data_IF_940933100799
#
_entry.id   IF_940933100799
#
_cell.length_a   1.000
_cell.length_b   1.000
_cell.length_c   1.000
_cell.angle_alpha   90.00
_cell.angle_beta   90.00
_cell.angle_gamma   90.00
#
_symmetry.space_group_name_H-M   'P 1'
#
loop_
_entity.id
_entity.type
_entity.pdbx_description
1 polymer ?
#
# COMPACT_ATOMS: atom_id res chain seq x y z
N UNK A 1 -70.37 35.94 42.13
CA UNK A 1 -69.50 36.94 42.78
C UNK A 1 -67.79 36.64 42.31
N UNK A 2 -67.63 37.35 41.63
CA UNK A 2 -66.32 38.48 41.66
C UNK A 2 -65.35 37.23 40.78
N UNK A 3 -64.67 37.16 39.92
CA UNK A 3 -63.42 38.43 39.40
C UNK A 3 -62.15 37.98 39.99
N UNK A 4 -61.47 37.70 38.95
CA UNK A 4 -60.86 38.69 37.91
C UNK A 4 -59.78 37.70 37.19
N UNK A 5 -59.89 38.39 36.07
CA UNK A 5 -58.89 38.76 34.93
C UNK A 5 -57.26 38.82 35.83
N UNK A 6 -56.56 38.02 34.64
CA UNK A 6 -55.07 38.50 34.48
C UNK A 6 -54.78 37.75 33.03
N UNK A 7 -54.61 38.62 32.84
CA UNK A 7 -53.48 38.45 31.28
C UNK A 7 -52.21 38.78 31.28
N UNK A 8 -51.42 37.94 31.16
CA UNK A 8 -50.00 38.57 30.68
C UNK A 8 -49.15 38.10 29.65
N UNK A 9 -49.24 38.21 28.64
CA UNK A 9 -48.73 38.25 27.54
C UNK A 9 -47.60 38.84 27.68
N UNK A 10 -46.62 37.42 27.47
CA UNK A 10 -44.87 37.65 27.19
C UNK A 10 -44.50 37.19 25.93
N UNK A 11 -44.81 38.09 25.59
CA UNK A 11 -43.67 37.84 24.17
C UNK A 11 -42.36 37.22 23.98
N UNK A 12 -42.05 35.80 24.44
CA UNK A 12 -40.83 35.64 23.91
C UNK A 12 -40.20 35.80 22.50
N UNK A 13 -40.28 36.62 21.88
CA UNK A 13 -39.33 36.14 21.15
C UNK A 13 -37.82 35.56 20.67
N UNK A 14 -38.21 34.27 20.82
CA UNK A 14 -37.48 33.28 20.58
C UNK A 14 -36.37 33.20 20.04
N UNK A 15 -35.09 34.33 19.64
CA UNK A 15 -33.93 33.59 19.05
C UNK A 15 -33.81 32.57 18.46
N UNK A 16 -33.86 32.30 17.08
CA UNK A 16 -33.58 31.53 15.88
C UNK A 16 -31.82 31.86 16.08
N UNK A 17 -30.86 31.00 16.86
CA UNK A 17 -29.45 30.70 16.32
C UNK A 17 -29.71 30.30 15.72
N UNK A 18 -28.87 30.46 14.56
CA UNK A 18 -28.27 29.64 13.50
C UNK A 18 -27.28 28.92 13.88
N UNK A 19 -27.55 27.75 13.80
CA UNK A 19 -26.26 26.40 14.32
C UNK A 19 -25.91 26.88 12.27
N UNK A 20 -25.15 27.67 11.76
CA UNK A 20 -24.63 27.44 10.01
C UNK A 20 -23.00 27.64 10.76
N UNK A 21 -22.92 26.86 11.48
CA UNK A 21 -21.06 27.28 11.58
C UNK A 21 -20.02 25.89 12.09
N UNK A 22 -20.59 24.77 12.13
CA UNK A 22 -20.00 23.21 12.89
C UNK A 22 -19.84 22.52 11.49
N UNK A 23 -20.20 22.87 10.22
CA UNK A 23 -19.99 21.30 9.20
C UNK A 23 -18.50 21.56 8.46
N UNK A 24 -17.43 22.54 8.62
CA UNK A 24 -16.79 23.68 7.84
C UNK A 24 -15.34 22.62 8.47
N UNK A 25 -14.96 22.26 9.56
CA UNK A 25 -14.37 21.76 9.87
C UNK A 25 -13.88 20.35 10.07
N UNK A 26 -14.68 19.56 9.41
CA UNK A 26 -14.49 17.88 8.92
C UNK A 26 -13.90 17.20 8.34
N UNK A 27 -13.51 18.22 7.40
CA UNK A 27 -12.83 17.97 5.69
C UNK A 27 -11.81 18.22 5.81
N UNK A 28 -10.77 18.24 6.91
CA UNK A 28 -9.21 18.62 6.56
C UNK A 28 -8.11 17.96 7.43
N UNK A 29 -8.95 16.51 7.98
CA UNK A 29 -8.34 15.55 8.94
C UNK A 29 -7.49 14.32 8.18
N UNK A 30 -8.22 14.30 6.53
CA UNK A 30 -8.28 12.85 6.07
C UNK A 30 -6.64 13.25 4.57
N UNK A 31 -6.23 14.20 5.04
CA UNK A 31 -5.18 14.65 4.33
C UNK A 31 -3.62 14.48 4.73
N UNK A 32 -3.53 14.04 5.97
CA UNK A 32 -2.24 13.80 6.69
C UNK A 32 -2.07 12.39 6.50
N UNK A 33 -2.50 11.56 6.48
CA UNK A 33 -2.30 10.28 6.63
C UNK A 33 -1.84 9.19 5.21
N UNK A 34 -1.97 10.39 4.15
CA UNK A 34 -1.99 9.82 2.78
C UNK A 34 -0.53 10.24 2.33
N UNK A 35 0.17 11.07 3.20
CA UNK A 35 1.77 11.49 2.82
C UNK A 35 2.44 10.48 2.81
N UNK A 36 2.65 9.82 4.24
CA UNK A 36 3.51 8.89 4.84
C UNK A 36 3.60 7.42 3.46
N UNK A 37 2.50 7.53 3.06
CA UNK A 37 2.96 6.06 2.02
C UNK A 37 3.76 5.99 0.72
N UNK A 38 4.19 7.45 0.78
CA UNK A 38 4.77 7.82 -0.78
C UNK A 38 6.22 7.94 -1.09
N UNK A 39 6.90 7.64 -0.02
CA UNK A 39 7.95 7.50 0.25
C UNK A 39 8.75 6.49 -0.22
N UNK A 40 8.20 5.21 -0.61
CA UNK A 40 8.74 3.79 -0.47
C UNK A 40 8.51 3.43 -1.74
N UNK A 41 9.34 2.55 -2.23
CA UNK A 41 8.98 1.64 -3.80
C UNK A 41 7.70 0.75 -3.19
N UNK A 42 6.93 0.77 -4.26
CA UNK A 42 5.86 -0.50 -4.42
C UNK A 42 5.82 -1.06 -5.51
N UNK A 43 4.91 -2.24 -5.15
CA UNK A 43 4.81 -2.93 -6.31
C UNK A 43 3.65 -2.16 -6.46
N UNK A 44 3.35 -2.18 -8.28
CA UNK A 44 2.27 -1.70 -9.31
C UNK A 44 1.73 -3.13 -10.03
N UNK A 45 2.14 -3.97 -10.07
CA UNK A 45 2.15 -5.27 -10.52
C UNK A 45 3.19 -6.29 -10.38
N UNK A 46 2.73 -7.53 -10.38
CA UNK A 46 3.80 -8.78 -10.03
C UNK A 46 2.64 -9.69 -10.15
N UNK A 47 3.64 -10.54 -11.28
CA UNK A 47 3.12 -11.58 -11.71
C UNK A 47 4.22 -12.49 -12.14
N UNK A 48 3.92 -14.45 -12.51
CA UNK A 48 4.80 -14.99 -12.73
C UNK A 48 4.61 -15.03 -14.65
N UNK A 49 5.17 -15.11 -14.83
CA UNK A 49 5.58 -15.93 -16.60
C UNK A 49 6.09 -17.09 -17.04
N UNK A 50 5.00 -17.86 -16.74
CA UNK A 50 5.53 -19.79 -17.06
C UNK A 50 5.97 -19.80 -18.31
N UNK A 51 6.36 -18.92 -19.12
CA UNK A 51 6.99 -19.41 -20.77
C UNK A 51 8.09 -18.96 -20.20
N UNK A 52 8.63 -17.84 -19.72
CA UNK A 52 9.83 -17.41 -19.82
C UNK A 52 10.55 -18.10 -18.51
N UNK A 53 10.16 -18.51 -17.60
CA UNK A 53 10.09 -19.12 -16.30
C UNK A 53 10.98 -17.87 -15.36
N UNK A 54 10.17 -16.66 -15.38
CA UNK A 54 10.77 -15.59 -15.45
C UNK A 54 9.18 -14.50 -14.03
N UNK A 55 9.72 -13.98 -13.10
CA UNK A 55 9.21 -12.94 -12.08
C UNK A 55 9.07 -11.99 -12.91
N UNK A 56 7.96 -11.06 -13.12
CA UNK A 56 7.67 -9.71 -14.20
C UNK A 56 6.98 -8.95 -12.62
N UNK A 57 8.24 -7.99 -12.52
CA UNK A 57 7.72 -6.96 -11.38
C UNK A 57 7.51 -5.42 -11.70
N UNK A 58 6.52 -4.98 -11.80
CA UNK A 58 6.25 -3.46 -11.81
C UNK A 58 6.56 -2.61 -10.94
N UNK A 59 7.60 -1.92 -10.24
CA UNK A 59 7.99 -1.29 -9.43
C UNK A 59 7.10 -0.10 -9.92
N UNK A 60 6.65 1.15 -8.95
CA UNK A 60 6.43 2.10 -8.21
C UNK A 60 7.46 3.21 -7.39
N UNK A 61 7.95 4.02 -7.93
CA UNK A 61 8.95 4.41 -7.37
C UNK A 61 9.02 6.11 -7.33
N UNK A 62 9.87 6.81 -6.20
CA UNK A 62 10.54 8.34 -6.80
C UNK A 62 11.80 8.08 -6.83
N UNK A 63 12.21 9.21 -7.45
CA UNK A 63 13.56 9.44 -8.13
C UNK A 63 13.76 10.57 -8.77
N UNK A 64 14.96 11.40 -9.08
CA UNK A 64 15.73 12.09 -9.53
C UNK A 64 15.43 11.72 -11.48
N UNK A 65 15.29 10.38 -11.71
CA UNK A 65 15.35 9.51 -12.95
C UNK A 65 14.81 8.63 -13.07
N UNK A 66 14.52 8.10 -14.37
CA UNK A 66 13.76 7.06 -14.60
C UNK A 66 14.94 5.46 -14.24
N UNK A 67 16.15 5.88 -14.49
CA UNK A 67 17.17 4.61 -14.56
C UNK A 67 17.42 4.26 -13.29
N UNK A 68 17.07 4.12 -12.50
CA UNK A 68 16.88 2.64 -11.37
C UNK A 68 16.70 1.39 -11.67
N UNK A 69 17.87 0.69 -11.32
CA UNK A 69 17.57 -0.79 -11.49
C UNK A 69 17.63 -1.64 -9.92
N UNK A 70 16.71 -2.64 -10.38
CA UNK A 70 16.18 -3.42 -9.40
C UNK A 70 17.05 -4.79 -9.25
N UNK A 71 17.69 -5.31 -8.63
CA UNK A 71 17.75 -6.81 -7.95
C UNK A 71 16.79 -7.12 -6.96
N UNK A 72 16.96 -8.78 -7.17
CA UNK A 72 16.39 -9.62 -6.10
C UNK A 72 17.36 -10.53 -5.30
N UNK A 73 16.95 -10.44 -4.04
CA UNK A 73 18.04 -11.03 -2.89
C UNK A 73 17.24 -11.92 -2.68
N UNK A 74 17.15 -13.30 -2.71
CA UNK A 74 16.74 -14.57 -2.48
C UNK A 74 17.18 -14.75 -0.66
N UNK A 75 15.95 -15.07 -0.09
CA UNK A 75 15.97 -15.96 1.76
C UNK A 75 16.33 -17.20 1.42
N UNK A 76 16.06 -17.87 2.18
CA UNK A 76 16.35 -18.84 2.51
C UNK A 76 15.06 -20.02 2.31
N UNK A 77 14.63 -21.16 1.12
CA UNK A 77 13.34 -22.13 1.88
C UNK A 77 13.42 -22.62 2.86
N UNK A 78 12.13 -21.99 3.68
CA UNK A 78 11.33 -22.87 5.11
C UNK A 78 10.50 -23.75 4.79
N UNK A 79 10.61 -24.50 5.33
CA UNK A 79 9.33 -25.89 5.28
C UNK A 79 8.89 -26.28 6.65
N UNK A 80 7.64 -25.70 6.90
CA UNK A 80 6.80 -25.91 8.30
C UNK A 80 6.50 -27.12 7.57
N UNK A 81 6.51 -27.68 9.59
CA UNK A 81 5.44 -28.71 9.43
C UNK A 81 4.10 -29.28 8.92
N UNK A 82 3.99 -27.82 9.24
CA UNK A 82 2.18 -27.52 8.81
C UNK A 82 2.28 -26.93 7.65
N UNK A 83 2.95 -26.73 6.97
CA UNK A 83 2.96 -26.07 5.35
C UNK A 83 2.93 -27.29 4.60
N UNK A 84 1.52 -26.92 3.88
CA UNK A 84 1.70 -28.27 2.17
C UNK A 84 2.40 -27.62 1.05
N UNK A 85 3.36 -26.75 1.23
CA UNK A 85 4.74 -26.26 0.50
C UNK A 85 5.36 -25.41 0.93
N UNK A 86 6.73 -25.32 0.92
CA UNK A 86 7.56 -24.26 1.43
C UNK A 86 7.89 -23.04 0.73
N UNK A 87 8.06 -22.23 1.83
CA UNK A 87 8.05 -20.58 1.37
C UNK A 87 9.17 -20.14 1.34
N UNK A 88 9.54 -18.68 0.81
CA UNK A 88 10.84 -18.18 0.39
C UNK A 88 9.88 -16.59 0.40
N UNK A 89 11.21 -15.70 1.16
CA UNK A 89 11.17 -14.44 0.87
C UNK A 89 11.96 -14.16 0.18
N UNK A 90 11.71 -13.52 -0.80
CA UNK A 90 13.14 -12.60 -1.64
C UNK A 90 12.75 -10.65 -1.42
N UNK A 91 13.85 -10.24 -1.43
CA UNK A 91 13.87 -8.33 -1.36
C UNK A 91 14.17 -8.32 -2.46
N UNK A 92 13.03 -7.25 -3.22
CA UNK A 92 13.38 -6.14 -4.41
C UNK A 92 14.56 -4.99 -3.90
N UNK A 93 15.69 -5.17 -4.36
CA UNK A 93 16.42 -4.15 -3.98
C UNK A 93 16.82 -3.03 -5.21
N UNK A 94 16.57 -1.89 -5.19
CA UNK A 94 16.85 -0.47 -5.75
C UNK A 94 18.02 -0.19 -5.30
N UNK A 95 18.96 0.19 -6.83
CA UNK A 95 19.92 0.40 -6.57
C UNK A 95 20.15 1.90 -6.29
N UNK A 96 19.34 2.96 -6.21
CA UNK A 96 19.08 4.52 -6.34
C UNK A 96 18.32 4.28 -5.22
N UNK A 97 18.14 3.64 -4.13
CA UNK A 97 17.51 3.45 -3.28
C UNK A 97 17.49 5.06 -1.89
N UNK A 98 18.35 5.94 -2.04
CA UNK A 98 18.37 7.28 -1.13
C UNK A 98 18.31 8.68 -2.10
N UNK A 99 17.92 7.93 -3.48
CA UNK A 99 17.24 9.23 -4.30
C UNK A 99 16.14 9.52 -3.58
N UNK A 100 16.10 10.92 -2.86
CA UNK A 100 15.12 11.80 -2.39
C UNK A 100 13.89 12.28 -2.85
N UNK A 101 14.07 12.21 -4.45
CA UNK A 101 13.56 13.32 -5.38
C UNK A 101 12.04 12.32 -5.22
N UNK A 102 11.00 13.43 -5.76
CA UNK A 102 10.01 13.12 -5.67
C UNK A 102 8.67 12.90 -6.93
N UNK A 103 9.61 13.37 -7.99
CA UNK A 103 9.04 12.57 -9.45
C UNK A 103 9.12 11.07 -9.54
N UNK A 104 7.53 11.16 -9.58
CA UNK A 104 6.89 9.49 -9.62
C UNK A 104 7.56 9.15 -11.17
N UNK A 105 7.98 7.47 -10.87
CA UNK A 105 8.43 6.83 -12.13
C UNK A 105 7.81 5.41 -11.84
N UNK A 106 7.39 4.48 -13.03
CA UNK A 106 7.01 2.98 -12.90
C UNK A 106 8.21 2.70 -13.77
N UNK A 107 8.61 1.40 -13.22
CA UNK A 107 9.32 0.26 -14.02
C UNK A 107 8.95 -1.16 -14.42
N UNK A 108 9.06 -1.60 -15.23
CA UNK A 108 8.84 -2.83 -15.48
C UNK A 108 10.22 -4.00 -15.02
N UNK A 109 10.73 -4.51 -14.56
CA UNK A 109 11.79 -6.03 -14.61
C UNK A 109 11.91 -7.25 -14.27
N UNK A 110 12.28 -8.06 -15.13
CA UNK A 110 12.15 -9.01 -15.05
C UNK A 110 13.13 -9.79 -14.68
N UNK A 111 12.86 -10.66 -13.75
CA UNK A 111 13.71 -11.43 -12.91
C UNK A 111 13.71 -13.26 -12.88
N UNK A 112 14.93 -13.54 -13.75
CA UNK A 112 15.08 -14.97 -14.13
C UNK A 112 14.76 -15.97 -12.72
N UNK A 113 13.79 -17.09 -12.94
CA UNK A 113 13.90 -17.86 -11.42
C UNK A 113 15.02 -18.57 -11.47
N UNK A 114 15.79 -18.73 -12.34
CA UNK A 114 16.87 -20.02 -12.34
C UNK A 114 17.70 -20.44 -11.19
N UNK A 115 17.66 -19.24 -10.20
CA UNK A 115 18.43 -19.28 -8.78
C UNK A 115 17.62 -19.53 -7.90
N UNK A 116 16.13 -20.15 -8.03
CA UNK A 116 15.39 -20.01 -7.12
C UNK A 116 15.29 -21.47 -6.47
N UNK A 117 15.64 -21.41 -5.08
CA UNK A 117 16.08 -22.29 -4.25
C UNK A 117 15.49 -23.33 -3.70
N UNK A 118 14.30 -23.68 -4.36
CA UNK A 118 13.22 -24.43 -4.33
C UNK A 118 11.41 -23.98 -4.75
N UNK A 119 11.28 -25.13 -5.27
CA UNK A 119 10.16 -25.62 -6.06
C UNK A 119 9.17 -26.58 -5.90
N UNK A 120 7.71 -26.61 -5.83
CA UNK A 120 7.15 -25.44 -5.66
C UNK A 120 7.32 -24.45 -4.90
N UNK A 121 6.85 -23.58 -4.34
CA UNK A 121 6.96 -22.43 -3.39
C UNK A 121 6.07 -21.51 -3.60
N UNK A 122 5.68 -21.22 -2.11
CA UNK A 122 4.85 -19.94 -1.68
C UNK A 122 6.40 -18.49 -1.75
N UNK A 123 5.94 -17.52 -2.79
CA UNK A 123 7.23 -16.54 -2.27
C UNK A 123 6.59 -15.56 -2.01
N UNK A 124 7.11 -14.59 -1.02
CA UNK A 124 6.67 -13.33 -0.69
C UNK A 124 7.62 -12.40 -1.04
N UNK A 125 7.69 -11.51 -2.00
CA UNK A 125 8.17 -10.31 -2.23
C UNK A 125 8.24 -9.33 -1.39
N UNK A 126 9.11 -8.49 -1.05
CA UNK A 126 8.98 -7.40 -0.07
C UNK A 126 10.07 -6.06 -0.82
N UNK A 127 9.88 -5.17 -0.71
CA UNK A 127 10.65 -3.60 -0.96
C UNK A 127 11.06 -3.46 0.30
N UNK A 128 10.34 -3.00 1.01
CA UNK A 128 10.66 -2.00 2.43
C UNK A 128 9.93 -2.68 3.03
N UNK A 129 10.14 -2.64 4.66
CA UNK A 129 9.06 -3.79 5.83
C UNK A 129 7.49 -3.69 5.34
N UNK A 130 7.17 -2.83 4.89
CA UNK A 130 5.43 -2.52 4.80
C UNK A 130 5.26 -3.13 3.77
N UNK A 131 5.75 -3.12 2.41
CA UNK A 131 4.94 -3.75 1.23
C UNK A 131 5.53 -4.99 0.86
N UNK A 132 4.34 -5.96 0.58
CA UNK A 132 4.72 -7.41 0.30
C UNK A 132 3.60 -8.12 -0.50
N UNK A 133 4.21 -8.43 -1.79
CA UNK A 133 2.94 -9.53 -2.17
C UNK A 133 3.42 -11.08 -1.92
N UNK A 134 2.27 -11.78 -2.34
CA UNK A 134 2.38 -13.22 -1.88
C UNK A 134 2.01 -13.94 -3.49
N UNK A 135 2.37 -15.04 -3.94
CA UNK A 135 2.01 -15.32 -5.09
C UNK A 135 2.77 -16.93 -5.08
N UNK A 136 2.37 -17.50 -5.74
CA UNK A 136 3.19 -19.28 -5.94
C UNK A 136 3.79 -19.52 -7.05
N UNK A 137 5.03 -19.95 -7.06
CA UNK A 137 5.57 -20.63 -8.02
C UNK A 137 5.44 -21.99 -8.35
N UNK A 138 5.40 -22.45 -9.42
CA UNK A 138 5.03 -24.25 -9.03
C UNK A 138 5.98 -24.91 -9.63
N UNK A 139 5.94 -25.95 -9.85
CA UNK A 139 6.97 -26.75 -10.34
C UNK A 139 7.45 -26.57 -11.37
N UNK A 140 9.15 -26.59 -11.49
CA UNK A 140 9.45 -26.26 -13.21
C UNK A 140 9.15 -27.79 -14.00
N UNK A 141 7.80 -27.06 -15.16
CA UNK A 141 7.46 -28.80 -16.01
C UNK A 141 8.95 -28.99 -16.44
N UNK A 142 9.70 -29.89 -16.72
CA UNK A 142 10.84 -30.38 -17.53
C UNK A 142 10.07 -30.90 -18.82
#
# INVERSE_FOLDING_TARGET
MNVQRNRNLTNTRGRRMVYLGVVAWLWCVSAGALFDVVHGDTFSGVYYDARSDELVVTMAYRGTNPDHSFSLKWGSCKTSVHASEPEIVAEVLDSQWRDGASQPFKKTTRFSLADLPCRPVKLTLRTAPRFYVTLRIPAQNR
#
